data_IF_098298809329
#
_entry.id   IF_098298809329
#
_cell.length_a   1.000
_cell.length_b   1.000
_cell.length_c   1.000
_cell.angle_alpha   90.00
_cell.angle_beta   90.00
_cell.angle_gamma   90.00
#
_symmetry.space_group_name_H-M   'P 1'
#
loop_
_entity.id
_entity.type
_entity.pdbx_description
1 polymer ?
#
# COMPACT_ATOMS: atom_id res chain seq x y z
N UNK A 1 -2.04 6.32 28.76
CA UNK A 1 -2.20 5.05 28.01
C UNK A 1 -1.38 5.14 26.29
N UNK A 2 -2.45 6.50 25.69
CA UNK A 2 -2.52 6.52 24.60
C UNK A 2 -1.26 7.39 23.58
N UNK A 3 -0.57 8.00 24.81
CA UNK A 3 0.75 8.44 24.54
C UNK A 3 2.24 8.02 24.45
N UNK A 4 1.78 7.04 25.15
CA UNK A 4 3.29 5.88 25.47
C UNK A 4 3.03 4.61 24.14
N UNK A 5 1.79 4.57 23.73
CA UNK A 5 1.87 3.97 22.09
C UNK A 5 1.72 4.76 21.11
N UNK A 6 2.20 6.13 21.12
CA UNK A 6 2.30 6.89 20.25
C UNK A 6 4.02 7.18 20.19
N UNK A 7 4.58 6.77 21.08
CA UNK A 7 6.04 7.07 21.02
C UNK A 7 6.05 5.95 20.48
N UNK A 8 6.34 4.91 21.09
CA UNK A 8 6.35 3.15 20.78
C UNK A 8 5.82 3.23 19.15
N UNK A 9 5.16 3.71 18.86
CA UNK A 9 4.58 3.23 17.28
C UNK A 9 6.00 4.08 16.53
N UNK A 10 5.97 5.16 16.69
CA UNK A 10 6.84 6.51 16.22
C UNK A 10 8.59 5.87 16.19
N UNK A 11 8.95 5.12 17.59
CA UNK A 11 10.30 4.29 17.49
C UNK A 11 9.91 3.14 16.60
N UNK A 12 9.37 2.47 16.81
CA UNK A 12 9.13 1.07 15.84
C UNK A 12 9.23 1.20 14.17
N UNK A 13 8.90 2.72 13.72
CA UNK A 13 8.89 2.77 12.42
C UNK A 13 9.80 4.04 12.23
N UNK A 14 10.47 4.43 13.04
CA UNK A 14 12.13 4.68 12.57
C UNK A 14 12.67 3.82 13.02
N UNK A 15 12.69 2.56 13.38
CA UNK A 15 13.41 1.38 13.29
C UNK A 15 12.96 0.32 12.04
N UNK A 16 12.27 0.92 10.89
CA UNK A 16 11.83 -0.05 9.67
C UNK A 16 12.82 0.90 8.98
N UNK A 17 13.28 0.04 8.02
CA UNK A 17 14.15 0.24 7.34
C UNK A 17 12.99 0.44 6.11
N UNK A 18 11.86 0.10 5.62
CA UNK A 18 11.44 0.95 4.57
C UNK A 18 10.65 2.23 4.94
N UNK A 19 11.12 3.01 3.79
CA UNK A 19 10.68 3.81 3.62
C UNK A 19 9.21 4.08 2.30
N UNK A 20 8.30 4.86 3.32
CA UNK A 20 6.79 4.86 2.88
C UNK A 20 6.69 6.25 1.82
N UNK A 21 6.01 5.80 0.56
CA UNK A 21 5.42 6.90 -0.07
C UNK A 21 4.37 6.60 -0.31
N UNK A 22 3.26 8.44 -0.69
CA UNK A 22 2.13 8.27 -0.98
C UNK A 22 1.93 9.03 -1.91
N UNK A 23 1.15 8.24 -2.98
CA UNK A 23 0.02 9.51 -4.51
C UNK A 23 -0.98 9.40 -3.94
N UNK A 24 -1.23 10.72 -3.43
CA UNK A 24 -2.99 10.96 -3.05
C UNK A 24 -3.85 11.58 -4.01
N UNK A 25 -4.87 11.35 -4.06
CA UNK A 25 -5.95 12.22 -5.06
C UNK A 25 -7.01 11.49 -5.83
N UNK A 26 -8.44 12.04 -6.06
CA UNK A 26 -9.22 11.74 -6.77
C UNK A 26 -9.01 10.83 -7.53
N UNK A 27 -10.72 10.02 -7.80
CA UNK A 27 -10.55 8.68 -8.39
C UNK A 27 -10.62 9.55 -9.89
N UNK A 28 -9.89 8.81 -11.10
CA UNK A 28 -10.33 9.26 -12.27
C UNK A 28 -8.87 10.04 -12.67
N UNK A 29 -8.07 10.95 -12.07
CA UNK A 29 -7.07 11.42 -12.13
C UNK A 29 -5.81 11.48 -12.82
N UNK A 30 -5.90 10.12 -13.34
CA UNK A 30 -4.76 8.93 -13.71
C UNK A 30 -3.36 8.59 -12.80
N UNK A 31 -3.90 8.66 -11.68
CA UNK A 31 -2.95 8.09 -10.53
C UNK A 31 -1.63 7.08 -10.76
N UNK A 32 -2.52 6.02 -11.22
CA UNK A 32 -1.89 4.81 -11.46
C UNK A 32 -1.16 4.45 -12.78
N UNK A 33 -1.13 5.45 -14.00
CA UNK A 33 -0.02 5.77 -14.87
C UNK A 33 0.62 6.49 -14.26
N UNK A 34 0.74 8.04 -13.59
CA UNK A 34 1.56 8.64 -12.71
C UNK A 34 2.77 8.03 -12.38
N UNK A 35 2.08 7.26 -11.09
CA UNK A 35 2.63 6.58 -10.30
C UNK A 35 3.76 5.88 -10.46
N UNK A 36 3.57 4.46 -12.20
CA UNK A 36 4.97 4.20 -12.46
C UNK A 36 6.43 5.10 -12.61
N UNK A 37 5.78 6.33 -13.47
CA UNK A 37 6.41 7.60 -13.61
C UNK A 37 7.63 7.96 -12.74
N UNK A 38 6.14 8.00 -11.11
CA UNK A 38 7.29 8.45 -10.33
C UNK A 38 8.21 7.43 -9.79
N UNK A 39 7.63 6.40 -9.69
CA UNK A 39 8.31 5.48 -8.74
C UNK A 39 9.72 4.90 -10.07
N UNK A 40 9.43 4.95 -11.28
CA UNK A 40 10.72 5.13 -11.74
C UNK A 40 12.03 5.80 -11.21
N UNK A 41 11.21 7.31 -11.77
CA UNK A 41 12.02 8.49 -11.33
C UNK A 41 12.48 8.60 -9.77
N UNK A 42 12.14 7.81 -8.74
CA UNK A 42 12.56 7.81 -7.46
C UNK A 42 13.20 6.72 -6.75
N UNK A 43 13.07 5.63 -7.82
CA UNK A 43 13.94 4.50 -7.59
C UNK A 43 13.04 3.62 -6.47
N UNK A 44 11.55 3.99 -6.68
CA UNK A 44 11.05 3.26 -5.57
C UNK A 44 10.20 1.76 -6.60
N UNK A 45 11.12 0.66 -5.86
CA UNK A 45 10.96 -0.62 -6.32
C UNK A 45 9.36 -0.99 -6.22
N UNK A 46 8.83 -0.75 -5.37
CA UNK A 46 7.26 -1.49 -5.22
C UNK A 46 5.92 -0.53 -5.14
N UNK A 47 5.25 -0.95 -5.54
CA UNK A 47 3.90 0.11 -5.72
C UNK A 47 2.58 -0.98 -5.24
N UNK A 48 1.89 -0.18 -3.74
CA UNK A 48 0.24 -0.70 -3.74
C UNK A 48 -0.36 -0.13 -4.55
N UNK A 49 -1.56 -0.61 -5.12
CA UNK A 49 -2.25 0.38 -6.11
C UNK A 49 -3.70 -0.71 -6.20
N UNK A 50 -5.03 -0.02 -5.80
CA UNK A 50 -6.18 -0.77 -6.01
C UNK A 50 -5.68 -2.16 -5.12
N UNK A 51 -5.59 -3.23 -4.09
CA UNK A 51 -5.26 -4.43 -3.30
C UNK A 51 -4.30 -4.86 -3.61
N UNK A 52 -3.47 -4.35 -4.92
CA UNK A 52 -1.87 -5.29 -5.53
C UNK A 52 -1.14 -5.09 -5.15
N UNK A 53 0.20 -5.80 -5.20
CA UNK A 53 1.46 -5.34 -4.65
C UNK A 53 2.20 -5.60 -6.15
N UNK A 54 2.76 -4.56 -6.57
CA UNK A 54 3.61 -4.20 -7.85
C UNK A 54 4.78 -3.88 -7.52
N UNK A 55 5.67 -4.55 -8.67
CA UNK A 55 7.38 -4.69 -8.77
C UNK A 55 7.39 -4.67 -10.13
N UNK A 56 8.11 -2.91 -10.28
CA UNK A 56 8.07 -2.66 -11.93
C UNK A 56 6.98 -2.67 -12.60
N UNK A 57 6.62 -3.94 -13.73
CA UNK A 57 5.04 -4.01 -14.68
C UNK A 57 4.58 -5.90 -13.49
N UNK A 58 5.60 -6.27 -12.93
CA UNK A 58 4.68 -7.31 -12.66
C UNK A 58 4.30 -7.21 -11.28
N UNK A 59 2.94 -8.05 -11.77
CA UNK A 59 2.25 -7.77 -10.20
C UNK A 59 2.67 -9.46 -9.27
N UNK A 60 3.10 -8.94 -7.99
CA UNK A 60 3.58 -9.98 -7.37
C UNK A 60 3.13 -10.53 -5.95
N UNK A 61 1.69 -9.96 -6.03
CA UNK A 61 0.75 -10.73 -5.03
C UNK A 61 -0.75 -9.69 -5.15
N UNK A 62 -1.95 -10.31 -4.51
CA UNK A 62 -2.92 -9.83 -4.43
C UNK A 62 -3.70 -9.94 -5.69
N UNK A 63 -5.44 -9.83 -5.09
CA UNK A 63 -6.30 -9.02 -6.18
C UNK A 63 -6.05 -7.45 -6.31
N UNK A 64 -7.07 -7.40 -7.59
CA UNK A 64 -7.57 -5.99 -8.06
C UNK A 64 -8.92 -5.90 -7.53
N UNK A 65 -9.01 -5.03 -7.00
CA UNK A 65 -10.25 -4.07 -6.37
C UNK A 65 -11.20 -3.44 -7.64
N UNK A 66 -10.56 -3.54 -9.05
CA UNK A 66 -10.91 -3.52 -10.09
C UNK A 66 -12.03 -4.39 -10.78
N UNK A 67 -12.04 -5.77 -10.37
CA UNK A 67 -12.11 -6.90 -10.56
C UNK A 67 -13.62 -7.45 -9.76
N UNK A 68 -13.72 -6.44 -8.51
CA UNK A 68 -14.79 -7.06 -7.55
C UNK A 68 -16.25 -6.08 -8.63
N UNK A 69 -17.40 -7.02 -8.26
CA UNK A 69 -18.60 -7.24 -9.22
C UNK A 69 -19.22 -5.47 -7.97
N UNK A 70 -18.86 -5.66 -6.61
CA UNK A 70 -20.04 -4.79 -5.82
C UNK A 70 -18.97 -3.66 -5.39
N UNK A 71 -19.43 -2.37 -5.10
CA UNK A 71 -18.69 -1.26 -4.59
C UNK A 71 -17.60 -1.70 -3.43
N UNK A 72 -18.75 -2.52 -2.32
CA UNK A 72 -18.29 -2.53 -1.21
C UNK A 72 -16.94 -3.69 -0.99
N UNK A 73 -17.13 -4.77 -1.64
CA UNK A 73 -15.90 -5.82 -1.84
C UNK A 73 -14.75 -4.78 -2.66
N UNK A 74 -15.11 -3.86 -3.48
CA UNK A 74 -13.88 -3.53 -4.24
C UNK A 74 -13.20 -2.75 -3.20
N UNK A 75 -13.69 -1.52 -2.43
CA UNK A 75 -13.31 -0.82 -1.31
C UNK A 75 -12.39 -1.54 -0.19
N UNK A 76 -13.62 -2.93 0.07
CA UNK A 76 -13.17 -3.91 0.80
C UNK A 76 -11.64 -4.16 0.59
N UNK A 77 -11.35 -4.93 -0.76
CA UNK A 77 -9.99 -5.10 -1.52
C UNK A 77 -9.09 -3.89 -2.08
N UNK A 78 -9.23 -3.09 -2.05
CA UNK A 78 -8.25 -1.83 -1.92
C UNK A 78 -7.89 -1.69 -0.51
N UNK A 79 -8.50 -1.69 0.50
CA UNK A 79 -8.09 -1.46 1.64
C UNK A 79 -7.31 -2.82 2.83
N UNK A 80 -7.40 -3.99 1.88
CA UNK A 80 -6.70 -5.37 2.44
C UNK A 80 -7.54 -5.45 3.78
N UNK A 81 -9.16 -5.14 3.16
CA UNK A 81 -9.78 -5.58 4.72
C UNK A 81 -10.28 -7.06 4.69
N UNK A 82 -9.93 -7.69 3.38
CA UNK A 82 -10.18 -9.35 3.59
C UNK A 82 -8.69 -10.06 4.07
N UNK A 83 -9.13 -10.87 4.83
CA UNK A 83 -8.26 -11.42 5.96
C UNK A 83 -6.78 -12.44 5.16
N UNK A 84 -7.87 -13.13 4.01
CA UNK A 84 -6.34 -13.96 2.95
C UNK A 84 -5.96 -13.41 2.40
N UNK A 85 -6.77 -12.32 2.13
CA UNK A 85 -5.63 -11.69 0.57
C UNK A 85 -4.82 -10.20 1.50
N UNK A 86 -4.99 -10.10 2.74
CA UNK A 86 -4.12 -9.68 3.51
C UNK A 86 -2.68 -10.28 3.69
N UNK A 87 -3.02 -11.70 4.43
CA UNK A 87 -1.84 -12.13 4.60
C UNK A 87 -1.31 -12.69 3.18
N UNK A 88 -1.65 -13.10 2.28
CA UNK A 88 -1.06 -12.93 1.10
C UNK A 88 -0.25 -11.89 0.83
N UNK A 89 -0.25 -10.78 0.54
CA UNK A 89 0.42 -9.39 0.09
C UNK A 89 1.42 -9.39 1.34
N UNK A 90 0.76 -9.14 2.79
CA UNK A 90 1.98 -9.51 3.58
C UNK A 90 3.01 -10.43 3.25
N UNK A 91 2.70 -11.29 3.07
CA UNK A 91 3.95 -11.96 3.16
C UNK A 91 4.62 -12.33 1.92
N UNK A 92 3.95 -11.65 0.70
CA UNK A 92 5.08 -11.43 -0.07
C UNK A 92 6.02 -10.31 0.40
N UNK A 93 5.08 -8.95 0.71
CA UNK A 93 6.04 -7.76 1.75
C UNK A 93 7.34 -8.45 2.44
N UNK A 94 7.44 -9.05 2.78
CA UNK A 94 8.27 -9.67 4.15
C UNK A 94 8.87 -10.75 2.80
N UNK A 95 9.25 -11.34 1.85
CA UNK A 95 9.56 -11.81 1.36
C UNK A 95 10.28 -11.05 0.50
N UNK A 96 10.17 -10.00 -0.06
CA UNK A 96 11.13 -9.20 -0.73
C UNK A 96 11.76 -8.03 -0.46
N UNK A 97 11.51 -7.84 1.39
CA UNK A 97 12.99 -7.05 2.22
C UNK A 97 12.61 -5.48 1.04
N UNK A 98 11.20 -4.98 1.37
CA UNK A 98 11.31 -4.07 0.45
C UNK A 98 11.54 -2.93 1.48
N UNK A 99 12.53 -2.28 0.36
CA UNK A 99 13.39 -0.68 1.20
C UNK A 99 12.23 0.54 0.66
N UNK A 100 11.69 0.49 -0.47
CA UNK A 100 11.34 1.79 -0.53
C UNK A 100 9.60 1.42 -1.46
N UNK A 101 8.40 2.14 -1.05
CA UNK A 101 7.29 1.61 -1.57
C UNK A 101 6.29 2.66 -1.71
N UNK A 102 5.46 2.70 -2.78
CA UNK A 102 4.38 4.07 -2.93
C UNK A 102 3.40 3.51 -2.54
N UNK A 103 2.41 3.67 -1.89
CA UNK A 103 0.59 3.32 -1.91
C UNK A 103 0.19 4.61 -2.67
N UNK A 104 -1.06 3.97 -3.46
CA UNK A 104 -1.90 4.80 -4.39
C UNK A 104 -3.03 4.84 -3.06
N UNK A 105 -3.74 5.96 -3.03
CA UNK A 105 -5.05 6.28 -2.97
C UNK A 105 -5.92 7.44 -3.06
N UNK A 106 -7.10 7.50 -2.90
CA UNK A 106 -7.69 8.42 -3.14
C UNK A 106 -8.16 9.55 -2.15
N UNK A 107 -7.35 9.36 -0.88
CA UNK A 107 -7.46 10.10 0.56
C UNK A 107 -6.10 9.85 1.47
N UNK A 108 -5.92 10.66 2.12
CA UNK A 108 -4.75 10.49 3.14
C UNK A 108 -5.33 9.05 4.15
N UNK A 109 -6.65 9.59 4.34
CA UNK A 109 -7.14 8.47 5.65
C UNK A 109 -6.67 7.02 4.73
N UNK A 110 -7.34 6.93 3.49
CA UNK A 110 -7.43 5.63 2.63
C UNK A 110 -5.74 4.92 2.69
N UNK A 111 -5.07 5.78 2.31
CA UNK A 111 -3.20 5.54 2.48
C UNK A 111 -2.87 4.86 3.68
N UNK A 112 -3.28 5.92 4.84
CA UNK A 112 -2.80 5.35 6.04
C UNK A 112 -3.28 3.98 6.58
N UNK A 113 -4.94 3.79 6.49
CA UNK A 113 -5.65 2.63 6.58
C UNK A 113 -4.72 1.43 6.03
N UNK A 114 -4.00 1.67 4.57
CA UNK A 114 -3.61 0.34 4.05
C UNK A 114 -2.01 0.29 4.80
N UNK A 115 -1.06 1.48 5.30
CA UNK A 115 -0.05 1.59 5.04
C UNK A 115 -0.24 0.21 6.71
N UNK A 116 -0.91 0.94 7.94
CA UNK A 116 -1.35 -0.25 9.11
C UNK A 116 -1.45 -0.86 9.23
N UNK A 117 -2.59 -1.23 7.63
CA UNK A 117 -3.09 -2.89 7.64
C UNK A 117 -2.01 -3.43 7.40
N UNK A 118 -1.06 -3.27 5.75
CA UNK A 118 0.15 -4.15 5.61
C UNK A 118 1.44 -3.56 6.64
N UNK A 119 1.58 -3.69 7.75
CA UNK A 119 2.59 -3.27 8.62
C UNK A 119 3.58 -2.71 8.02
N UNK A 120 3.18 -1.08 7.16
CA UNK A 120 4.28 -0.54 5.78
C UNK A 120 4.79 0.65 6.91
#
# INVERSE_FOLDING_TARGET
METMNRIFKYAFWKLKRTKVYALVGKSGTGKSFRSKILAERYHIDYIIDDGLLIKGDRIIAGKSAKREEHILAAVRTAVFGDEDHYLEVLTALKKEKVHRILIIGTSEKMVYKIAERLEL
#
